data_IF_824673613894
#
_entry.id   IF_824673613894
#
_cell.length_a   1.000
_cell.length_b   1.000
_cell.length_c   1.000
_cell.angle_alpha   90.00
_cell.angle_beta   90.00
_cell.angle_gamma   90.00
#
_symmetry.space_group_name_H-M   'P 1'
#
loop_
_entity.id
_entity.type
_entity.pdbx_description
1 polymer ?
#
# COMPACT_ATOMS: atom_id res chain seq x y z
N UNK A 1 19.55 -12.40 -11.78
CA UNK A 1 18.34 -11.51 -11.54
C UNK A 1 17.68 -10.54 -11.55
N UNK A 2 15.97 -10.67 -11.99
CA UNK A 2 15.26 -10.05 -12.10
C UNK A 2 14.50 -9.36 -10.93
N UNK A 3 14.79 -7.82 -10.49
CA UNK A 3 14.09 -7.02 -9.70
C UNK A 3 12.76 -6.07 -10.64
N UNK A 4 11.77 -6.63 -10.11
CA UNK A 4 10.41 -6.14 -10.45
C UNK A 4 10.04 -4.85 -9.31
N UNK A 5 9.75 -3.27 -10.23
CA UNK A 5 9.31 -2.28 -9.23
C UNK A 5 8.30 -2.33 -9.74
N UNK A 6 7.22 -1.28 -8.70
CA UNK A 6 5.99 -0.98 -8.58
C UNK A 6 6.13 0.22 -7.88
N UNK A 7 5.61 1.16 -8.70
CA UNK A 7 5.48 2.76 -8.72
C UNK A 7 3.90 3.25 -8.58
N UNK A 8 3.43 3.72 -7.12
CA UNK A 8 1.95 4.64 -7.30
C UNK A 8 2.63 5.61 -6.51
N UNK A 9 1.73 6.91 -7.22
CA UNK A 9 1.39 8.34 -7.03
C UNK A 9 -0.16 8.69 -6.16
N UNK A 10 0.29 9.33 -5.26
CA UNK A 10 -1.03 9.80 -4.32
C UNK A 10 -0.70 11.68 -4.24
N UNK A 11 -1.72 12.17 -4.34
CA UNK A 11 -1.60 13.93 -4.07
C UNK A 11 -2.17 14.21 -5.64
N UNK A 12 -2.55 15.81 -5.33
CA UNK A 12 -2.45 16.49 -6.81
C UNK A 12 -1.74 16.94 -7.43
N UNK A 13 -1.43 17.05 -8.83
CA UNK A 13 -0.44 17.52 -9.61
C UNK A 13 -1.08 18.80 -10.26
N UNK A 14 -2.07 19.60 -10.19
CA UNK A 14 -2.36 21.07 -10.41
C UNK A 14 -1.48 22.14 -9.24
N UNK A 15 -1.80 22.91 -10.22
CA UNK A 15 -1.27 23.98 -9.61
C UNK A 15 -2.18 24.85 -8.80
N UNK A 16 -3.10 24.43 -8.25
CA UNK A 16 -4.48 25.24 -7.53
C UNK A 16 -4.06 24.65 -5.84
N UNK A 17 -2.80 25.52 -5.33
CA UNK A 17 -2.57 24.99 -4.43
C UNK A 17 -3.08 25.60 -2.88
N UNK A 18 -4.33 26.30 -3.15
CA UNK A 18 -5.35 26.96 -2.07
C UNK A 18 -6.27 25.73 -1.52
N UNK A 19 -6.88 24.93 -2.34
CA UNK A 19 -7.76 24.26 -2.65
C UNK A 19 -7.60 22.97 -2.32
N UNK A 20 -6.47 22.45 -2.74
CA UNK A 20 -5.64 21.24 -2.51
C UNK A 20 -4.24 21.13 -1.81
N UNK A 21 -4.42 19.75 -1.69
CA UNK A 21 -3.27 19.01 -0.94
C UNK A 21 -1.86 20.12 -1.17
N UNK A 22 -0.78 20.12 -0.71
CA UNK A 22 0.38 20.64 -0.23
C UNK A 22 1.49 19.72 -0.98
N UNK A 23 1.12 18.51 -1.12
CA UNK A 23 1.97 17.11 -0.69
C UNK A 23 1.40 16.50 -2.45
N UNK A 24 2.70 15.75 -2.92
CA UNK A 24 2.60 15.46 -3.99
C UNK A 24 3.48 13.88 -3.33
N UNK A 25 3.31 12.64 -3.07
CA UNK A 25 4.24 11.56 -3.25
C UNK A 25 3.98 10.57 -4.41
N UNK A 26 5.51 9.99 -4.26
CA UNK A 26 5.57 8.91 -5.52
C UNK A 26 6.15 7.97 -4.27
N UNK A 27 5.67 6.60 -4.21
CA UNK A 27 6.41 5.51 -3.81
C UNK A 27 6.59 4.42 -4.23
N UNK A 28 7.85 3.40 -4.44
CA UNK A 28 7.99 2.48 -4.99
C UNK A 28 8.34 1.43 -3.74
N UNK A 29 8.13 0.56 -4.51
CA UNK A 29 8.27 -1.00 -3.94
C UNK A 29 9.64 -1.96 -4.98
N UNK A 30 10.10 -2.67 -4.66
CA UNK A 30 11.29 -3.24 -5.04
C UNK A 30 11.08 -4.55 -4.55
N UNK A 31 11.17 -5.66 -5.83
CA UNK A 31 10.75 -7.12 -5.51
C UNK A 31 11.70 -7.92 -6.04
N UNK A 32 12.28 -8.45 -5.33
CA UNK A 32 13.76 -9.18 -6.04
C UNK A 32 14.29 -10.60 -6.89
N UNK A 33 12.39 -11.14 -7.07
CA UNK A 33 12.30 -12.61 -7.64
C UNK A 33 10.83 -12.32 -7.86
N UNK A 34 10.21 -13.34 -9.18
CA UNK A 34 8.65 -13.80 -9.58
C UNK A 34 8.72 -14.59 -8.36
N UNK A 35 9.20 -15.19 -8.12
CA UNK A 35 9.30 -16.51 -6.69
C UNK A 35 8.52 -15.60 -5.12
N UNK A 36 9.62 -14.27 -5.06
CA UNK A 36 9.40 -13.42 -3.92
C UNK A 36 7.91 -12.82 -4.13
N UNK A 37 7.44 -12.24 -5.41
CA UNK A 37 6.23 -11.84 -5.85
C UNK A 37 5.06 -12.62 -5.84
N UNK A 38 4.96 -13.72 -5.89
CA UNK A 38 4.38 -14.51 -5.82
C UNK A 38 3.97 -15.08 -4.18
N UNK A 39 5.09 -15.61 -3.45
CA UNK A 39 5.02 -15.13 -2.15
C UNK A 39 3.93 -13.76 -1.59
N UNK A 40 4.57 -12.57 -2.12
CA UNK A 40 4.30 -11.37 -1.35
C UNK A 40 2.74 -11.16 -1.79
N UNK A 41 2.50 -11.79 -2.96
CA UNK A 41 0.85 -11.50 -3.02
C UNK A 41 0.34 -12.62 -2.32
N UNK A 42 0.17 -13.70 -1.67
CA UNK A 42 -0.10 -14.75 -0.92
C UNK A 42 0.03 -14.37 0.53
N UNK A 43 0.66 -13.44 0.64
CA UNK A 43 0.65 -12.74 2.15
C UNK A 43 0.35 -11.56 2.39
N UNK A 44 -0.13 -10.69 1.22
CA UNK A 44 -0.83 -9.46 1.76
C UNK A 44 -2.92 -9.89 1.07
N UNK A 45 -2.60 -11.03 0.51
CA UNK A 45 -4.22 -11.53 -0.02
C UNK A 45 -4.77 -11.87 1.45
N UNK A 46 -3.99 -12.70 2.45
CA UNK A 46 -4.39 -13.21 3.41
C UNK A 46 -4.85 -11.95 4.67
N UNK A 47 -3.42 -10.86 4.91
CA UNK A 47 -4.07 -9.88 5.33
C UNK A 47 -5.40 -9.04 4.90
N UNK A 48 -5.53 -9.14 3.45
CA UNK A 48 -6.54 -8.75 2.79
C UNK A 48 -7.82 -9.10 3.36
N UNK A 49 -8.00 -10.40 3.01
CA UNK A 49 -9.19 -11.15 3.52
C UNK A 49 -9.51 -11.08 4.88
N UNK A 50 -8.45 -10.88 6.36
CA UNK A 50 -8.71 -10.92 7.66
C UNK A 50 -9.06 -9.23 7.62
N UNK A 51 -8.41 -8.25 7.25
CA UNK A 51 -8.86 -7.04 7.73
C UNK A 51 -10.43 -6.30 6.50
N UNK A 52 -10.39 -6.63 5.69
CA UNK A 52 -11.29 -6.38 3.91
C UNK A 52 -12.21 -7.02 3.68
N UNK A 53 -11.76 -8.51 4.10
CA UNK A 53 -13.21 -9.48 4.04
C UNK A 53 -13.03 -9.69 1.92
N UNK A 54 -13.86 -9.50 1.22
CA UNK A 54 -14.09 -9.20 -0.24
C UNK A 54 -13.48 -7.66 -0.70
N UNK A 55 -13.22 -6.65 0.10
CA UNK A 55 -12.89 -5.46 -0.24
C UNK A 55 -11.41 -5.19 -0.67
N UNK A 56 -11.42 -4.61 -1.38
CA UNK A 56 -9.59 -4.04 -1.62
C UNK A 56 -9.02 -3.57 -0.35
N UNK A 57 -7.18 -3.43 -0.29
CA UNK A 57 -6.84 -2.86 0.70
C UNK A 57 -6.91 -1.58 0.53
N UNK A 58 -7.79 -0.43 0.85
CA UNK A 58 -7.63 0.68 1.23
C UNK A 58 -7.60 1.59 1.77
N UNK A 59 -7.11 2.70 1.95
CA UNK A 59 -6.91 3.71 3.15
C UNK A 59 -8.47 4.65 4.04
N UNK A 60 -9.31 4.87 2.17
CA UNK A 60 -10.75 5.49 2.68
C UNK A 60 -11.34 3.95 3.25
N UNK A 61 -11.39 2.98 3.39
CA UNK A 61 -12.21 2.03 4.03
C UNK A 61 -12.10 1.73 5.27
N UNK A 62 -10.58 2.44 5.60
CA UNK A 62 -10.48 2.21 6.88
C UNK A 62 -10.71 3.38 8.17
N UNK A 63 -10.91 4.70 7.15
CA UNK A 63 -11.20 5.67 8.03
C UNK A 63 -10.18 6.15 8.64
N UNK A 64 -10.82 7.39 10.13
CA UNK A 64 -10.18 7.70 10.90
C UNK A 64 -9.83 6.90 11.86
N UNK A 65 -10.09 5.37 11.92
CA UNK A 65 -9.51 4.77 12.97
C UNK A 65 -8.12 4.56 12.91
N UNK A 66 -7.24 5.32 13.64
CA UNK A 66 -6.22 5.39 14.01
C UNK A 66 -5.43 3.61 14.31
N UNK A 67 -6.51 2.94 15.71
CA UNK A 67 -5.42 2.02 15.78
C UNK A 67 -6.04 0.51 14.86
N UNK A 68 -6.76 0.89 13.81
CA UNK A 68 -7.01 0.27 12.71
C UNK A 68 -5.73 -0.18 12.20
N UNK A 69 -5.86 1.42 11.25
CA UNK A 69 -4.66 2.00 10.70
C UNK A 69 -3.04 0.87 11.07
N UNK A 70 -2.77 1.36 12.00
CA UNK A 70 -1.39 1.06 12.81
C UNK A 70 -1.38 -0.54 12.76
N UNK A 71 -2.44 -1.24 13.23
CA UNK A 71 -2.70 -3.08 12.98
C UNK A 71 -2.33 -3.32 11.76
N UNK A 72 -2.87 -2.73 10.69
CA UNK A 72 -2.65 -3.30 9.37
C UNK A 72 -1.41 -2.98 9.06
N UNK A 73 -0.81 -1.39 9.00
CA UNK A 73 0.27 -0.98 8.52
C UNK A 73 1.08 -2.27 9.54
N UNK A 74 1.44 -2.33 10.57
CA UNK A 74 2.50 -3.65 11.28
C UNK A 74 2.41 -4.60 10.59
N UNK A 75 1.13 -5.15 10.24
CA UNK A 75 1.54 -6.65 9.59
C UNK A 75 1.93 -6.72 8.22
N UNK A 76 1.77 -5.72 7.35
CA UNK A 76 2.06 -5.32 5.72
C UNK A 76 3.97 -5.26 6.07
N UNK A 77 3.98 -4.56 7.82
CA UNK A 77 5.93 -4.37 7.26
C UNK A 77 6.50 -5.51 7.80
N UNK A 78 6.18 -6.44 7.97
CA UNK A 78 6.04 -7.58 8.59
C UNK A 78 6.81 -8.60 7.25
N UNK A 79 5.95 -7.84 6.21
CA UNK A 79 6.56 -8.81 4.80
C UNK A 79 7.65 -8.60 4.32
N UNK A 80 8.00 -9.47 3.49
CA UNK A 80 9.46 -9.33 2.58
C UNK A 80 9.42 -9.01 1.52
N UNK A 81 9.38 -7.54 1.05
CA UNK A 81 9.64 -7.08 -0.69
C UNK A 81 11.01 -7.41 -1.34
#
# INVERSE_FOLDING_TARGET
MIILGFADESGNNSFEFETQGSHFIVASILVKSEEQLGKLENDLEIIRKRHFQTGEIKSSKVSDNITRRKKILNEILELVF
#
